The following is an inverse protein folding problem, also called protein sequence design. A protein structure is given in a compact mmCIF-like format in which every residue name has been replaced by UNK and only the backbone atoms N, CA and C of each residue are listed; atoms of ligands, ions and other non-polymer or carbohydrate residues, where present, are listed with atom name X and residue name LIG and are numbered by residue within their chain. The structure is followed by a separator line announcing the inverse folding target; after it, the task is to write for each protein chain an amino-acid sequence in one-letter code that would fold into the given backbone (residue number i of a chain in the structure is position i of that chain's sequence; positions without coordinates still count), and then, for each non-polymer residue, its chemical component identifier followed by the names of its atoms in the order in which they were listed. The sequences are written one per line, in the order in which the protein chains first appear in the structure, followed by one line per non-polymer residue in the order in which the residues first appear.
data_IF_831179684590
#
_entry.id   IF_831179684590
#
_cell.length_a   1.000
_cell.length_b   1.000
_cell.length_c   1.000
_cell.angle_alpha   90.00
_cell.angle_beta   90.00
_cell.angle_gamma   90.00
#
_symmetry.space_group_name_H-M   'P 1'
#
loop_
_entity.id
_entity.type
_entity.pdbx_description
1 polymer ?
#
# COMPACT_ATOMS: atom_id res chain seq x y z
N UNK A 1 -7.87 36.93 -25.61
CA UNK A 1 -9.09 36.68 -25.29
C UNK A 1 -10.50 35.81 -24.92
N UNK A 2 -9.50 34.57 -24.25
CA UNK A 2 -9.86 33.21 -23.89
C UNK A 2 -10.35 33.28 -22.55
N UNK A 3 -9.33 33.76 -21.71
CA UNK A 3 -9.48 33.95 -20.50
C UNK A 3 -10.38 34.73 -19.82
N UNK A 4 -11.92 35.46 -20.47
CA UNK A 4 -12.48 35.92 -19.70
C UNK A 4 -14.01 35.15 -19.27
N UNK A 5 -13.39 34.54 -20.18
CA UNK A 5 -15.09 33.41 -20.23
C UNK A 5 -15.38 32.36 -18.79
N UNK A 6 -14.09 32.01 -18.55
CA UNK A 6 -13.89 31.59 -17.37
C UNK A 6 -14.15 31.91 -15.80
N UNK A 7 -13.93 33.34 -16.20
CA UNK A 7 -14.49 34.05 -14.79
C UNK A 7 -15.71 34.40 -14.79
N UNK A 8 -16.51 34.14 -16.19
CA UNK A 8 -17.99 35.13 -15.83
C UNK A 8 -19.12 34.33 -14.83
N UNK A 9 -19.80 34.88 -14.15
CA UNK A 9 -21.16 34.62 -12.84
C UNK A 9 -21.34 33.12 -13.78
N UNK A 10 -22.36 33.36 -15.19
CA UNK A 10 -22.47 32.17 -15.75
C UNK A 10 -21.54 30.82 -15.58
N UNK A 11 -20.62 31.07 -15.50
CA UNK A 11 -19.47 29.15 -15.97
C UNK A 11 -19.58 29.38 -14.69
N UNK A 12 -19.19 30.58 -13.55
CA UNK A 12 -18.94 29.99 -12.38
C UNK A 12 -20.33 29.08 -11.52
N UNK A 13 -21.28 29.76 -11.62
CA UNK A 13 -22.44 29.24 -11.22
C UNK A 13 -23.03 27.56 -12.24
N UNK A 14 -22.14 27.69 -13.45
CA UNK A 14 -22.39 26.11 -13.74
C UNK A 14 -21.36 24.77 -13.49
N UNK A 15 -20.19 25.86 -13.06
CA UNK A 15 -18.90 24.59 -12.40
C UNK A 15 -19.67 24.56 -10.83
N UNK A 16 -20.21 25.64 -10.12
CA UNK A 16 -20.86 25.46 -9.20
C UNK A 16 -21.61 24.39 -9.18
N UNK A 17 -22.67 24.03 -9.86
CA UNK A 17 -23.81 23.13 -9.92
C UNK A 17 -23.05 21.94 -10.74
N UNK A 18 -22.27 21.91 -11.27
CA UNK A 18 -21.82 20.47 -12.02
C UNK A 18 -21.08 19.81 -10.94
N UNK A 19 -20.34 20.71 -10.31
CA UNK A 19 -19.50 20.38 -8.72
C UNK A 19 -20.33 19.90 -7.81
N UNK A 20 -21.86 20.21 -7.49
CA UNK A 20 -22.33 20.12 -6.32
C UNK A 20 -22.97 18.88 -6.27
N UNK A 21 -22.80 17.97 -7.58
CA UNK A 21 -23.87 16.68 -7.24
C UNK A 21 -22.76 15.88 -7.17
N UNK A 22 -21.50 15.56 -7.60
CA UNK A 22 -20.61 14.62 -7.14
C UNK A 22 -20.22 15.05 -5.69
N UNK A 23 -19.99 16.19 -4.91
CA UNK A 23 -19.89 16.52 -3.70
C UNK A 23 -20.92 16.21 -3.13
N UNK A 24 -22.45 16.16 -2.99
CA UNK A 24 -23.43 16.17 -2.37
C UNK A 24 -23.31 14.51 -1.97
N UNK A 25 -22.83 13.61 -3.64
CA UNK A 25 -22.95 11.85 -3.75
C UNK A 25 -21.87 12.07 -2.31
N UNK A 26 -20.44 12.29 -2.23
CA UNK A 26 -19.27 12.13 -1.43
C UNK A 26 -19.94 12.44 -0.02
N UNK A 27 -20.39 13.45 0.16
CA UNK A 27 -21.12 14.09 1.68
C UNK A 27 -21.73 12.81 1.88
N UNK A 28 -22.80 11.85 1.28
CA UNK A 28 -23.60 11.32 1.12
C UNK A 28 -23.19 9.65 1.63
N UNK A 29 -21.87 9.54 0.91
CA UNK A 29 -21.42 8.36 1.30
C UNK A 29 -20.56 8.38 2.48
N UNK A 30 -19.91 9.39 2.64
CA UNK A 30 -19.20 9.67 4.22
C UNK A 30 -19.85 9.75 5.41
N UNK A 31 -21.43 9.92 5.06
CA UNK A 31 -22.05 9.96 6.32
C UNK A 31 -22.97 8.62 6.49
N UNK A 32 -23.36 7.70 5.44
CA UNK A 32 -23.42 6.62 5.48
C UNK A 32 -22.86 5.22 6.33
N UNK A 33 -23.56 4.66 7.09
CA UNK A 33 -23.11 3.65 7.77
C UNK A 33 -22.28 2.61 7.23
N UNK A 34 -21.47 1.88 7.83
CA UNK A 34 -20.75 1.05 7.44
C UNK A 34 -21.12 -0.17 7.73
N UNK A 35 -21.31 -1.11 6.74
CA UNK A 35 -22.29 -2.55 6.99
C UNK A 35 -20.85 -3.45 7.37
N UNK A 36 -19.59 -2.72 7.72
CA UNK A 36 -18.80 -3.66 8.85
C UNK A 36 -17.90 -2.70 9.10
N UNK A 37 -17.13 -2.79 10.10
CA UNK A 37 -16.25 -2.42 11.21
C UNK A 37 -15.00 -1.55 10.58
N UNK A 38 -15.06 0.10 11.28
CA UNK A 38 -14.08 0.84 10.91
C UNK A 38 -13.49 1.56 11.70
N UNK A 39 -12.07 1.26 11.80
CA UNK A 39 -11.06 2.47 12.27
C UNK A 39 -11.25 3.74 11.58
N UNK A 40 -11.97 4.85 11.83
CA UNK A 40 -11.42 5.93 11.83
C UNK A 40 -10.79 6.98 12.82
N UNK A 41 -9.65 7.49 12.03
CA UNK A 41 -8.81 8.30 12.66
C UNK A 41 -8.07 9.76 11.99
N UNK A 42 -8.29 11.09 12.82
CA UNK A 42 -8.29 11.98 12.66
C UNK A 42 -6.29 12.14 12.23
N UNK A 43 -6.07 12.61 10.68
CA UNK A 43 -4.78 13.36 10.48
C UNK A 43 -4.44 14.52 9.89
N UNK A 44 -2.87 14.91 9.96
CA UNK A 44 -2.96 16.22 8.85
C UNK A 44 -2.55 16.35 7.78
N UNK A 45 -2.64 15.19 6.75
CA UNK A 45 -2.50 14.96 5.76
C UNK A 45 -3.40 14.25 4.88
N UNK A 46 -3.78 14.78 3.33
CA UNK A 46 -4.87 14.13 2.85
C UNK A 46 -4.60 12.55 1.98
N UNK A 47 -2.86 12.61 2.51
CA UNK A 47 -2.94 10.66 1.41
C UNK A 47 -2.28 10.09 2.57
N UNK A 48 -2.65 8.56 3.32
CA UNK A 48 -2.42 7.74 3.64
C UNK A 48 -1.75 6.78 2.92
N UNK A 49 -0.66 6.68 2.20
CA UNK A 49 -0.52 4.95 1.31
C UNK A 49 -0.73 3.75 2.15
N UNK A 50 0.09 3.70 3.38
CA UNK A 50 -0.15 2.02 3.67
C UNK A 50 -0.31 2.38 5.51
N UNK A 51 -1.57 1.36 5.72
CA UNK A 51 -1.23 1.00 7.20
C UNK A 51 -0.94 -0.81 7.71
N UNK A 52 -0.36 -0.81 8.73
CA UNK A 52 0.18 -2.30 8.89
C UNK A 52 -0.42 -2.24 10.30
N UNK A 53 -0.71 -3.40 10.85
CA UNK A 53 -1.10 -3.95 12.59
C UNK A 53 0.48 -3.98 13.17
N UNK A 54 0.52 -3.58 14.40
CA UNK A 54 1.47 -4.20 15.23
C UNK A 54 0.99 -4.52 16.46
N UNK A 55 0.66 -5.88 16.32
CA UNK A 55 0.00 -6.09 17.18
C UNK A 55 1.26 -6.08 19.33
N UNK A 56 2.30 -6.28 18.83
CA UNK A 56 3.07 -5.69 19.74
C UNK A 56 2.62 -4.53 20.78
N UNK A 57 2.19 -3.67 20.44
CA UNK A 57 1.96 -2.24 20.94
C UNK A 57 0.57 -1.69 20.84
N UNK A 58 -0.68 -2.86 20.22
CA UNK A 58 -1.84 -2.87 19.92
C UNK A 58 -2.25 -1.32 19.14
N UNK A 59 -1.39 -0.92 17.91
CA UNK A 59 -1.79 0.15 17.05
C UNK A 59 -1.64 0.02 15.78
N UNK A 60 -2.08 0.37 14.58
CA UNK A 60 -1.39 0.51 13.47
C UNK A 60 -0.50 1.81 13.17
N UNK A 61 0.57 1.15 11.94
CA UNK A 61 1.47 2.15 11.53
C UNK A 61 1.30 2.66 10.32
N UNK A 62 1.15 4.15 10.28
CA UNK A 62 0.66 4.74 8.70
C UNK A 62 1.34 5.32 8.20
N UNK A 63 1.93 5.01 6.36
CA UNK A 63 2.58 5.39 6.03
C UNK A 63 2.25 7.33 5.69
N UNK A 64 2.78 8.45 5.46
CA UNK A 64 2.89 9.22 4.77
C UNK A 64 3.17 9.76 3.36
N UNK A 65 2.02 10.30 2.58
CA UNK A 65 2.58 10.52 1.32
C UNK A 65 3.30 11.92 1.15
N UNK A 66 3.17 12.53 1.99
CA UNK A 66 4.27 13.82 2.48
C UNK A 66 5.58 13.18 3.04
N UNK A 67 5.64 12.00 3.47
CA UNK A 67 6.90 11.72 3.79
C UNK A 67 6.85 11.89 5.86
N UNK A 68 7.16 10.39 5.83
CA UNK A 68 7.51 9.75 7.41
C UNK A 68 6.01 8.79 7.98
N UNK A 69 6.26 8.43 8.97
CA UNK A 69 5.35 7.21 8.97
C UNK A 69 4.55 8.10 10.86
N UNK A 70 3.19 7.56 10.83
CA UNK A 70 2.15 7.66 11.98
C UNK A 70 2.11 6.54 12.78
N UNK A 71 1.46 6.44 13.60
CA UNK A 71 1.21 5.68 14.84
C UNK A 71 -0.25 6.35 14.91
N UNK A 72 -1.37 4.87 15.26
CA UNK A 72 -2.89 4.73 15.30
C UNK A 72 -2.60 4.14 16.99
N UNK A 73 -2.70 4.45 17.89
CA UNK A 73 -3.06 3.04 18.67
C UNK A 73 -4.64 3.44 19.55
N UNK A 74 -4.75 2.08 19.33
CA UNK A 74 -6.13 1.44 20.05
C UNK A 74 -6.03 1.36 21.79
N UNK A 75 -6.92 2.03 22.16
CA UNK A 75 -7.74 1.96 23.30
C UNK A 75 -7.61 0.42 23.78
N UNK A 76 -7.50 0.37 25.46
CA UNK A 76 -8.05 -0.75 25.96
C UNK A 76 -9.57 -1.70 25.03
N UNK A 77 -10.38 -0.49 26.03
CA UNK A 77 -11.36 -0.62 25.48
C UNK A 77 -12.03 0.03 24.29
N UNK A 78 -12.46 -0.79 23.37
CA UNK A 78 -13.12 -0.16 21.85
C UNK A 78 -14.02 0.60 22.22
N UNK A 79 -14.00 2.01 22.54
CA UNK A 79 -15.32 2.94 22.56
C UNK A 79 -14.86 3.29 21.04
N UNK A 80 -15.51 2.78 19.87
CA UNK A 80 -15.57 3.51 18.86
C UNK A 80 -16.53 4.84 18.56
N UNK A 81 -16.91 5.16 19.44
CA UNK A 81 -17.50 6.38 19.41
C UNK A 81 -17.57 7.87 18.59
N UNK A 82 -15.59 7.87 18.90
CA UNK A 82 -15.16 9.18 18.29
C UNK A 82 -14.17 8.69 17.02
N UNK A 83 -13.57 9.06 16.78
CA UNK A 83 -12.42 8.29 15.59
C UNK A 83 -11.36 8.75 16.85
N UNK A 84 -10.42 7.96 16.35
CA UNK A 84 -8.83 7.85 16.72
C UNK A 84 -8.05 8.93 16.42
N UNK A 85 -6.72 9.34 16.54
CA UNK A 85 -6.08 10.10 16.56
C UNK A 85 -4.88 9.82 15.78
N UNK A 86 -4.01 10.30 14.64
CA UNK A 86 -2.67 10.04 14.56
C UNK A 86 -1.94 10.57 14.75
N UNK A 87 -0.62 9.61 15.59
CA UNK A 87 0.49 10.31 16.16
C UNK A 87 1.52 10.42 15.27
N UNK A 88 2.27 11.66 14.81
CA UNK A 88 3.73 11.29 13.87
C UNK A 88 4.51 11.20 14.77
N UNK A 89 5.62 9.43 14.44
CA UNK A 89 6.51 9.12 15.35
C UNK A 89 8.02 9.55 14.48
N UNK A 90 7.77 9.38 13.23
CA UNK A 90 9.04 10.03 12.21
C UNK A 90 9.01 10.70 11.24
N UNK A 91 9.75 11.96 11.22
CA UNK A 91 9.05 12.56 10.10
C UNK A 91 11.08 13.63 9.83
N UNK A 92 11.78 13.05 8.86
CA UNK A 92 12.78 13.33 8.71
C UNK A 92 13.24 14.15 7.72
N UNK A 93 14.17 14.94 7.87
CA UNK A 93 14.37 16.37 6.69
C UNK A 93 14.65 15.44 5.18
N UNK A 94 15.33 14.41 5.03
CA UNK A 94 15.79 13.78 4.09
C UNK A 94 14.75 12.92 3.34
N UNK A 95 13.67 12.97 3.97
CA UNK A 95 12.48 12.31 3.48
C UNK A 95 11.68 13.49 2.67
N UNK A 96 12.00 14.80 3.09
CA UNK A 96 11.20 15.86 2.09
C UNK A 96 11.20 15.96 0.87
N UNK A 97 9.89 16.21 0.49
CA UNK A 97 9.44 16.05 -1.31
C UNK A 97 9.28 14.40 -1.33
N UNK A 98 9.45 13.64 -0.69
CA UNK A 98 9.39 12.08 -0.91
C UNK A 98 8.17 11.47 -0.40
N UNK A 99 7.94 10.50 -1.02
CA UNK A 99 6.35 9.85 0.00
C UNK A 99 7.02 9.00 0.48
N UNK A 100 6.25 8.24 1.99
CA UNK A 100 6.70 6.98 2.16
C UNK A 100 5.16 6.19 2.16
N UNK A 101 5.68 4.91 1.24
CA UNK A 101 4.81 3.99 0.47
C UNK A 101 3.98 2.83 2.03
N UNK A 102 4.75 1.86 1.09
CA UNK A 102 4.61 0.56 1.27
C UNK A 102 5.53 0.26 2.82
N UNK A 103 4.91 -0.58 3.69
CA UNK A 103 5.68 -1.04 5.25
C UNK A 103 5.45 -2.54 5.68
N UNK A 104 6.08 -2.66 6.15
CA UNK A 104 6.69 -3.93 6.85
C UNK A 104 6.61 -3.84 7.99
N UNK A 105 6.08 -4.67 9.07
CA UNK A 105 6.40 -4.96 10.49
C UNK A 105 7.10 -6.37 10.70
N UNK A 106 8.61 -6.32 11.20
CA UNK A 106 9.26 -7.67 11.28
C UNK A 106 9.33 -7.19 12.95
N UNK A 107 8.34 -7.93 12.95
CA UNK A 107 7.89 -8.33 14.86
C UNK A 107 8.97 -9.10 15.42
N UNK A 108 9.81 -10.04 14.85
CA UNK A 108 10.82 -10.64 15.18
C UNK A 108 12.08 -10.05 15.65
N UNK A 109 12.19 -9.20 14.58
CA UNK A 109 13.51 -7.99 15.03
C UNK A 109 12.92 -6.75 15.47
N UNK A 110 12.10 -6.80 15.55
CA UNK A 110 11.51 -5.13 16.91
C UNK A 110 11.46 -3.84 16.03
N UNK A 111 11.30 -4.56 14.96
CA UNK A 111 11.97 -3.15 13.52
C UNK A 111 10.13 -3.21 12.83
N UNK A 112 9.80 -2.02 11.56
CA UNK A 112 9.23 -1.37 11.15
C UNK A 112 10.58 -0.84 9.86
N UNK A 113 10.08 -1.79 8.34
CA UNK A 113 10.76 -1.51 7.60
C UNK A 113 9.52 -0.30 6.46
N UNK A 114 10.10 0.89 5.57
CA UNK A 114 9.23 2.04 5.08
C UNK A 114 9.94 2.26 3.88
N UNK A 115 9.21 2.15 2.80
CA UNK A 115 9.59 2.36 1.51
C UNK A 115 9.59 4.34 1.29
N UNK A 116 10.78 4.87 0.66
CA UNK A 116 9.99 5.87 0.24
C UNK A 116 10.87 6.50 -0.87
N UNK A 117 9.64 7.33 -1.95
CA UNK A 117 10.35 7.37 -3.43
C UNK A 117 9.49 8.93 -3.43
N UNK A 118 10.28 9.04 -4.66
CA UNK A 118 9.88 10.35 -5.39
C UNK A 118 8.70 9.89 -6.45
N UNK A 119 7.64 10.07 -6.45
CA UNK A 119 6.24 9.36 -6.59
C UNK A 119 6.19 9.93 -8.18
N UNK A 120 7.00 11.47 -8.26
CA UNK A 120 6.42 12.12 -9.07
C UNK A 120 7.32 12.32 -10.10
N UNK A 121 8.39 12.39 -10.11
CA UNK A 121 9.92 12.36 -10.55
C UNK A 121 10.67 11.04 -11.19
N UNK A 122 10.15 10.01 -10.35
CA UNK A 122 10.61 8.48 -10.38
C UNK A 122 12.22 8.36 -10.45
N UNK A 123 12.73 9.38 -9.50
CA UNK A 123 14.18 9.77 -9.56
C UNK A 123 14.83 9.50 -8.67
N UNK A 124 14.26 8.77 -7.30
CA UNK A 124 14.65 8.60 -5.97
C UNK A 124 13.86 7.36 -5.53
N UNK A 125 14.65 5.98 -4.96
CA UNK A 125 13.83 5.01 -4.08
C UNK A 125 14.85 4.84 -2.73
N UNK A 126 14.10 4.73 -1.99
CA UNK A 126 14.97 4.55 -0.52
C UNK A 126 14.29 3.16 0.75
N UNK A 127 14.88 2.35 1.28
CA UNK A 127 14.64 1.88 2.16
C UNK A 127 14.69 2.15 3.67
N UNK A 128 14.07 2.28 4.49
CA UNK A 128 14.40 3.04 5.75
C UNK A 128 14.12 1.34 6.70
N UNK A 129 14.67 1.32 8.06
CA UNK A 129 14.30 0.60 9.12
C UNK A 129 14.16 1.69 10.23
N UNK A 130 13.26 1.56 11.21
CA UNK A 130 13.20 2.13 12.82
C UNK A 130 12.83 0.93 13.48
N UNK A 131 13.36 1.22 14.80
CA UNK A 131 13.11 0.12 15.89
C UNK A 131 11.69 0.58 16.30
N UNK A 132 10.71 -0.70 16.30
CA UNK A 132 9.13 -0.71 16.51
C UNK A 132 9.24 -0.07 17.95
N UNK A 133 10.05 0.45 18.93
CA UNK A 133 9.79 0.84 20.53
C UNK A 133 9.88 2.07 20.57
N UNK A 134 11.27 2.28 19.60
CA UNK A 134 11.75 3.51 20.13
C UNK A 134 11.76 4.48 18.80
N UNK A 135 11.59 4.40 17.38
CA UNK A 135 11.37 4.81 16.60
C UNK A 135 12.84 5.24 16.05
N UNK A 136 13.88 5.05 16.83
CA UNK A 136 15.31 5.10 16.20
C UNK A 136 15.71 4.63 15.31
N UNK A 137 16.21 5.22 14.07
CA UNK A 137 16.53 4.83 12.57
C UNK A 137 17.64 3.40 12.60
N UNK A 138 17.33 2.59 12.78
CA UNK A 138 18.28 1.37 12.30
C UNK A 138 19.32 1.49 10.74
N UNK A 139 18.43 1.80 9.50
CA UNK A 139 19.24 2.23 8.91
C UNK A 139 18.56 3.02 7.87
N UNK A 140 19.32 3.28 6.71
CA UNK A 140 18.97 3.96 5.55
C UNK A 140 19.38 3.53 4.41
N UNK A 141 18.55 2.72 2.96
CA UNK A 141 19.70 2.58 2.27
C UNK A 141 19.00 3.39 0.98
N UNK A 142 19.74 3.92 -0.06
CA UNK A 142 19.46 4.58 -1.13
C UNK A 142 19.64 3.31 -1.98
N UNK A 143 18.05 3.11 -2.91
CA UNK A 143 17.85 2.16 -3.61
C UNK A 143 17.80 2.48 -5.07
N UNK A 144 18.00 3.86 -5.51
CA UNK A 144 18.09 4.77 -6.36
C UNK A 144 18.27 6.01 -6.48
N UNK A 145 19.14 6.87 -7.51
CA UNK A 145 19.00 7.93 -7.28
C UNK A 145 18.65 8.94 -8.88
N UNK A 146 19.33 9.86 -9.21
CA UNK A 146 18.85 11.24 -9.89
C UNK A 146 19.89 10.18 -11.06
N UNK A 147 21.02 9.69 -11.18
CA UNK A 147 21.65 9.29 -12.23
C UNK A 147 21.13 7.66 -12.35
N UNK A 148 20.54 7.07 -11.72
CA UNK A 148 20.13 5.68 -11.95
C UNK A 148 18.97 5.74 -13.43
N UNK A 149 18.76 4.63 -13.69
CA UNK A 149 17.10 4.28 -14.52
C UNK A 149 16.06 4.88 -13.42
N UNK A 150 14.87 5.30 -14.38
CA UNK A 150 14.11 5.82 -13.77
C UNK A 150 13.13 4.82 -12.67
N UNK A 151 12.76 4.87 -11.20
CA UNK A 151 12.76 3.77 -10.68
C UNK A 151 11.41 4.34 -9.45
N UNK A 152 10.80 3.78 -9.16
CA UNK A 152 9.41 3.86 -8.55
C UNK A 152 9.25 2.99 -7.08
N UNK A 153 10.24 2.86 -6.01
CA UNK A 153 9.67 1.88 -5.01
C UNK A 153 8.69 2.33 -4.23
N UNK A 154 8.04 1.16 -4.23
CA UNK A 154 6.52 1.07 -3.88
C UNK A 154 6.09 0.17 -2.35
N UNK A 155 6.59 -1.30 -2.31
CA UNK A 155 5.69 -1.65 -1.48
C UNK A 155 7.19 -2.66 -0.79
N UNK A 156 6.91 -3.43 0.58
CA UNK A 156 7.88 -4.35 0.57
C UNK A 156 7.59 -5.20 1.79
N UNK A 157 8.35 -6.74 1.45
CA UNK A 157 8.26 -7.61 2.44
C UNK A 157 9.89 -8.15 2.76
N UNK A 158 9.44 -8.97 4.03
CA UNK A 158 10.50 -9.34 4.93
C UNK A 158 10.90 -10.89 4.76
N UNK A 159 11.55 -11.68 4.66
CA UNK A 159 11.57 -13.11 4.57
C UNK A 159 11.97 -13.56 6.15
N UNK A 160 11.93 -14.77 5.83
CA UNK A 160 12.47 -15.16 8.12
C UNK A 160 14.16 -14.94 8.26
N UNK A 161 15.11 -14.36 7.28
CA UNK A 161 16.25 -14.20 7.95
C UNK A 161 16.34 -12.49 8.12
N UNK A 162 15.25 -11.59 7.97
CA UNK A 162 15.45 -10.72 8.00
C UNK A 162 15.70 -9.65 6.99
N UNK A 163 15.66 -10.80 5.60
CA UNK A 163 15.97 -9.58 4.11
C UNK A 163 14.82 -8.91 3.39
N UNK A 164 15.05 -7.95 3.62
CA UNK A 164 13.76 -6.58 2.82
C UNK A 164 13.78 -6.95 1.49
N UNK A 165 12.75 -7.16 0.38
CA UNK A 165 12.63 -7.31 -0.64
C UNK A 165 11.10 -6.29 -1.31
N UNK A 166 12.21 -5.24 -1.90
CA UNK A 166 11.19 -3.67 -2.29
C UNK A 166 11.08 -3.86 -3.79
N UNK A 167 9.35 -3.83 -3.88
CA UNK A 167 9.39 -3.81 -5.33
C UNK A 167 9.42 -2.30 -6.25
N UNK A 168 9.76 -2.05 -7.39
CA UNK A 168 10.03 -0.95 -8.25
C UNK A 168 8.55 -1.29 -9.56
N UNK A 169 7.71 -0.25 -9.22
CA UNK A 169 6.74 0.24 -9.90
C UNK A 169 7.09 0.43 -11.34
N UNK A 170 8.30 1.16 -11.38
CA UNK A 170 8.69 1.80 -12.78
C UNK A 170 9.60 1.15 -13.49
N UNK A 171 10.15 0.49 -12.87
CA UNK A 171 11.27 -0.81 -13.18
C UNK A 171 11.00 -1.97 -13.66
N UNK A 172 10.02 -2.33 -12.93
CA UNK A 172 9.28 -3.88 -12.29
C UNK A 172 10.35 -4.31 -12.26
N UNK A 173 11.60 -4.46 -11.41
CA UNK A 173 12.50 -5.03 -10.50
C UNK A 173 11.85 -5.36 -8.99
N UNK A 174 12.89 -5.92 -8.44
CA UNK A 174 12.81 -6.53 -6.95
C UNK A 174 14.25 -5.95 -6.25
N UNK A 175 14.18 -5.43 -5.43
CA UNK A 175 15.67 -4.83 -4.71
C UNK A 175 15.71 -5.86 -3.67
N UNK A 176 16.55 -6.80 -3.36
CA UNK A 176 16.97 -7.68 -1.80
C UNK A 176 18.03 -7.06 -0.97
N UNK A 177 17.53 -6.18 0.27
CA UNK A 177 18.35 -5.57 1.19
C UNK A 177 18.21 -6.64 2.19
N UNK A 178 19.84 -6.46 2.55
CA UNK A 178 20.18 -7.32 3.99
C UNK A 178 19.48 -6.46 5.17
N UNK A 179 19.20 -7.69 6.03
CA UNK A 179 18.75 -7.46 7.41
C UNK A 179 19.78 -6.25 8.39
N UNK A 180 20.99 -5.95 7.63
CA UNK A 180 21.24 -4.77 8.17
C UNK A 180 21.71 -3.68 7.33
N UNK A 181 20.45 -3.39 6.98
CA UNK A 181 20.62 -2.67 5.00
C UNK A 181 21.25 -2.85 3.99
N UNK A 182 21.97 -3.57 3.74
CA UNK A 182 22.82 -3.35 2.76
C UNK A 182 22.43 -4.16 1.95
N UNK A 183 22.13 -3.46 0.28
CA UNK A 183 21.61 -3.65 -1.03
C UNK A 183 22.26 -5.08 -1.44
N UNK A 184 22.14 -6.18 -1.23
CA UNK A 184 22.43 -7.32 -1.84
C UNK A 184 22.46 -8.01 -3.09
N UNK A 185 21.36 -7.66 -3.87
CA UNK A 185 20.87 -7.90 -5.41
C UNK A 185 19.89 -7.23 -5.96
N UNK A 186 19.51 -7.55 -7.01
CA UNK A 186 18.37 -7.08 -7.63
C UNK A 186 17.89 -8.15 -8.44
N UNK A 187 16.51 -8.25 -8.10
CA UNK A 187 15.86 -9.66 -8.96
C UNK A 187 14.83 -8.69 -10.33
N UNK A 188 15.51 -9.43 -11.14
CA UNK A 188 14.72 -8.80 -12.54
C UNK A 188 14.46 -10.28 -13.63
N UNK A 189 13.15 -10.61 -14.10
CA UNK A 189 12.53 -11.20 -14.92
C UNK A 189 11.64 -10.50 -16.11
N UNK A 190 11.73 -11.33 -17.16
CA UNK A 190 10.95 -10.73 -18.49
C UNK A 190 9.90 -10.91 -18.22
N UNK A 191 9.26 -11.91 -17.23
CA UNK A 191 7.85 -11.61 -16.83
C UNK A 191 7.30 -11.04 -16.02
N UNK A 192 8.05 -9.85 -15.67
CA UNK A 192 7.29 -8.51 -14.71
C UNK A 192 6.96 -7.81 -15.89
N UNK A 193 7.69 -7.60 -16.85
CA UNK A 193 7.25 -6.86 -18.12
C UNK A 193 5.79 -7.16 -19.01
N UNK A 194 5.05 -6.35 -18.79
CA UNK A 194 3.43 -7.28 -19.66
C UNK A 194 4.01 -6.69 -21.49
N UNK A 195 3.62 -7.31 -21.96
CA UNK A 195 3.88 -7.43 -23.72
C UNK A 195 3.46 -6.39 -23.64
N UNK A 196 1.80 -5.53 -23.96
CA UNK A 196 1.45 -4.09 -24.21
C UNK A 196 2.23 -2.79 -22.71
N UNK A 197 2.95 -2.04 -23.91
CA UNK A 197 3.82 -1.19 -23.00
C UNK A 197 3.11 -0.35 -22.38
N UNK A 198 1.66 -0.15 -22.64
CA UNK A 198 0.68 0.80 -21.73
C UNK A 198 0.85 0.00 -19.94
N UNK A 199 0.63 -1.38 -19.88
CA UNK A 199 0.64 -1.73 -18.97
C UNK A 199 1.57 -1.74 -18.13
N UNK A 200 2.94 -1.40 -18.24
CA UNK A 200 3.62 -0.87 -18.04
C UNK A 200 4.12 0.37 -17.64
N UNK A 201 3.33 1.18 -17.73
CA UNK A 201 2.89 2.58 -16.59
C UNK A 201 3.05 2.25 -15.41
N UNK A 202 2.08 1.57 -14.49
CA UNK A 202 1.98 1.13 -13.10
C UNK A 202 2.56 -0.56 -13.27
N UNK A 203 3.43 -1.03 -12.85
CA UNK A 203 4.28 -2.03 -12.91
C UNK A 203 3.73 -3.09 -11.60
N UNK A 204 4.89 -4.18 -10.91
CA UNK A 204 5.19 -4.64 -10.17
C UNK A 204 4.96 -3.54 -8.78
N UNK A 205 4.08 -3.54 -7.62
CA UNK A 205 3.46 -3.26 -6.64
C UNK A 205 3.76 -4.28 -5.43
N UNK A 206 2.35 -4.49 -4.79
CA UNK A 206 2.56 -5.52 -4.02
C UNK A 206 2.95 -6.62 -3.59
N UNK A 207 3.68 -6.72 -2.52
CA UNK A 207 4.75 -7.94 -2.58
C UNK A 207 4.57 -8.32 -1.07
N UNK A 208 4.68 -9.90 -0.89
CA UNK A 208 4.25 -10.07 -0.08
C UNK A 208 5.33 -11.82 0.32
N UNK A 209 5.92 -11.77 1.32
CA UNK A 209 6.62 -13.27 1.76
C UNK A 209 5.77 -14.45 1.92
N UNK A 210 5.75 -15.54 1.57
CA UNK A 210 5.26 -17.22 1.83
C UNK A 210 6.16 -17.75 2.62
N UNK A 211 5.46 -18.20 3.64
CA UNK A 211 6.21 -19.05 4.72
C UNK A 211 7.13 -20.45 4.00
N UNK A 212 6.88 -20.56 2.85
CA UNK A 212 7.17 -21.60 1.93
C UNK A 212 8.74 -21.24 1.60
N UNK A 213 9.09 -19.89 2.04
CA UNK A 213 10.46 -19.52 1.10
C UNK A 213 10.74 -18.89 0.07
N UNK A 214 9.22 -18.09 -0.66
CA UNK A 214 8.83 -17.58 -2.13
C UNK A 214 8.04 -16.06 -1.86
N UNK A 215 8.40 -15.10 -2.70
CA UNK A 215 7.62 -14.17 -2.43
C UNK A 215 6.48 -14.01 -3.74
N UNK A 216 5.29 -13.83 -3.30
CA UNK A 216 4.13 -13.70 -4.19
C UNK A 216 4.35 -12.03 -4.81
N UNK A 217 4.34 -11.11 -5.51
CA UNK A 217 4.19 -9.85 -6.27
C UNK A 217 3.11 -9.78 -7.35
N UNK A 218 2.35 -8.89 -7.12
CA UNK A 218 1.60 -8.11 -8.46
C UNK A 218 1.78 -6.89 -8.91
N UNK A 219 1.26 -7.28 -10.70
CA UNK A 219 1.84 -6.51 -11.13
C UNK A 219 0.38 -5.30 -11.64
N UNK A 220 0.33 -4.16 -11.23
CA UNK A 220 -0.95 -3.30 -10.70
C UNK A 220 -1.74 -3.66 -12.59
N UNK A 221 -1.63 -2.80 -13.26
CA UNK A 221 -2.64 -2.95 -14.76
C UNK A 221 -2.64 -4.28 -15.31
N UNK A 222 -1.79 -4.79 -15.35
CA UNK A 222 -2.12 -6.60 -16.08
C UNK A 222 -2.70 -7.37 -14.97
N UNK A 223 -2.89 -7.34 -13.56
CA UNK A 223 -3.52 -8.08 -12.20
C UNK A 223 -2.81 -10.20 -12.71
N UNK A 224 -1.37 -9.72 -12.72
CA UNK A 224 -0.94 -11.16 -12.70
C UNK A 224 -0.08 -10.99 -11.51
N UNK A 225 -0.13 -12.03 -11.08
CA UNK A 225 0.87 -12.35 -9.88
C UNK A 225 1.82 -13.55 -10.26
N UNK A 226 2.61 -13.37 -9.32
CA UNK A 226 4.15 -13.96 -10.13
C UNK A 226 4.90 -14.54 -8.51
N UNK A 227 5.33 -16.06 -8.69
CA UNK A 227 5.95 -16.45 -7.92
C UNK A 227 7.57 -16.04 -7.58
N UNK A 228 8.33 -15.81 -6.76
CA UNK A 228 9.94 -15.47 -6.50
C UNK A 228 10.45 -16.40 -5.69
N UNK A 229 10.72 -17.82 -6.41
CA UNK A 229 11.07 -18.46 -5.58
C UNK A 229 12.56 -18.32 -5.00
N UNK A 230 12.44 -18.26 -3.52
CA UNK A 230 14.20 -17.49 -3.18
C UNK A 230 14.83 -19.11 -3.23
N UNK A 231 14.54 -20.07 -2.81
CA UNK A 231 15.23 -21.43 -2.42
C UNK A 231 15.33 -21.90 -3.75
N UNK A 232 15.40 -21.64 -4.79
CA UNK A 232 15.66 -21.84 -6.18
C UNK A 232 16.35 -20.33 -6.94
N UNK A 233 17.22 -19.82 -6.34
CA UNK A 233 18.03 -18.87 -7.07
C UNK A 233 17.40 -17.70 -7.85
N UNK A 234 15.99 -17.75 -7.14
CA UNK A 234 15.29 -16.05 -6.83
C UNK A 234 14.55 -16.63 -8.41
N UNK A 235 14.43 -17.95 -8.76
CA UNK A 235 13.40 -18.29 -10.45
C UNK A 235 11.85 -17.69 -10.34
N UNK A 236 11.30 -16.65 -11.37
CA UNK A 236 10.14 -16.02 -11.21
C UNK A 236 9.39 -16.88 -12.36
N UNK A 237 7.76 -17.35 -11.61
CA UNK A 237 6.92 -18.01 -12.20
C UNK A 237 5.75 -17.38 -12.04
N UNK A 238 4.82 -17.47 -13.91
CA UNK A 238 3.47 -16.46 -13.29
C UNK A 238 2.63 -17.79 -12.67
N UNK A 239 1.78 -16.99 -11.47
CA UNK A 239 0.69 -17.71 -11.10
C UNK A 239 -0.73 -17.73 -12.03
N UNK A 240 -1.23 -18.77 -12.16
CA UNK A 240 -2.25 -18.74 -12.84
C UNK A 240 -3.68 -18.63 -12.24
N UNK A 241 -4.14 -16.84 -12.29
CA UNK A 241 -5.53 -16.69 -11.78
C UNK A 241 -6.86 -17.05 -12.49
N UNK A 242 -7.42 -17.90 -11.76
CA UNK A 242 -8.95 -17.92 -12.17
C UNK A 242 -10.26 -17.19 -11.40
N UNK A 243 -11.48 -17.31 -12.10
CA UNK A 243 -12.18 -16.96 -11.57
C UNK A 243 -12.50 -15.32 -11.26
N UNK A 244 -11.63 -15.05 -12.14
CA UNK A 244 -12.21 -12.99 -11.99
C UNK A 244 -10.71 -12.27 -12.00
N UNK A 245 -10.37 -10.74 -12.56
CA UNK A 245 -9.17 -10.21 -12.60
C UNK A 245 -8.47 -9.81 -11.42
N UNK A 246 -7.40 -9.08 -11.31
CA UNK A 246 -6.73 -8.54 -10.20
C UNK A 246 -6.03 -7.57 -10.82
N UNK A 247 -6.98 -7.21 -12.06
CA UNK A 247 -6.04 -5.47 -12.39
C UNK A 247 -6.36 -4.54 -11.58
N UNK A 248 -5.75 -3.74 -11.49
CA UNK A 248 -6.12 -2.68 -10.52
C UNK A 248 -5.76 -3.39 -9.29
N UNK A 249 -4.69 -3.83 -8.92
CA UNK A 249 -4.45 -5.06 -7.90
C UNK A 249 -3.08 -4.20 -7.29
N UNK A 250 -3.24 -3.79 -5.94
CA UNK A 250 -2.18 -2.80 -5.58
C UNK A 250 -1.54 -3.49 -4.40
N UNK A 251 -1.12 -3.07 -2.66
CA UNK A 251 -0.89 -3.63 -1.85
C UNK A 251 -1.63 -5.04 -1.12
N UNK A 252 -0.15 -5.90 -0.89
CA UNK A 252 -0.74 -7.69 -0.81
C UNK A 252 -0.68 -7.83 0.70
N UNK A 253 -1.54 -9.21 1.30
CA UNK A 253 -1.17 -9.53 2.99
C UNK A 253 -1.59 -10.88 2.68
N UNK A 254 -1.10 -11.42 3.21
CA UNK A 254 -1.32 -13.03 3.59
C UNK A 254 -2.35 -13.15 5.16
N UNK A 255 -3.71 -13.62 4.61
CA UNK A 255 -4.44 -14.01 5.78
C UNK A 255 -3.82 -15.35 6.15
N UNK A 256 -4.03 -16.57 4.90
CA UNK A 256 -3.26 -17.42 5.75
C UNK A 256 -2.02 -18.40 4.80
N UNK A 257 -1.59 -19.23 4.70
CA UNK A 257 -0.53 -20.04 3.91
C UNK A 257 -1.28 -20.35 2.56
N UNK A 258 -2.70 -20.14 2.46
CA UNK A 258 -3.02 -20.79 1.50
C UNK A 258 -4.08 -19.16 1.00
N UNK A 259 -4.21 -18.34 1.60
CA UNK A 259 -5.31 -17.06 1.13
C UNK A 259 -4.37 -15.77 1.21
N UNK A 260 -4.64 -15.07 0.32
CA UNK A 260 -3.87 -13.56 -0.30
C UNK A 260 -5.00 -12.93 -0.10
N UNK A 261 -4.64 -11.44 0.73
CA UNK A 261 -5.86 -10.03 0.12
C UNK A 261 -5.17 -9.28 -0.71
N UNK A 262 -5.46 -9.32 -1.92
CA UNK A 262 -5.55 -8.28 -3.27
C UNK A 262 -5.72 -6.60 -3.05
N UNK A 263 -5.51 -6.01 -2.15
CA UNK A 263 -6.00 -4.36 -1.77
C UNK A 263 -5.93 -3.54 -3.88
N UNK A 264 -6.80 -2.53 -3.63
CA UNK A 264 -6.88 -2.01 -5.08
C UNK A 264 -8.05 -1.43 -5.51
N UNK A 265 -8.58 -1.14 -6.66
CA UNK A 265 -9.86 -0.38 -6.99
C UNK A 265 -10.38 -1.42 -7.78
N UNK A 266 -11.70 -1.41 -7.98
CA UNK A 266 -12.81 -0.80 -7.65
C UNK A 266 -12.98 -1.69 -6.01
N UNK A 267 -12.24 -2.97 -5.48
CA UNK A 267 -12.87 -3.83 -4.78
C UNK A 267 -11.62 -4.13 -3.76
N UNK A 268 -11.74 -4.38 -2.68
CA UNK A 268 -10.37 -5.66 -2.38
C UNK A 268 -10.86 -6.94 -2.76
N UNK A 269 -9.55 -7.76 -2.95
CA UNK A 269 -10.11 -9.56 -3.61
C UNK A 269 -9.30 -10.52 -2.64
N UNK A 270 -10.35 -11.44 -2.14
CA UNK A 270 -9.49 -12.96 -1.96
C UNK A 270 -9.26 -13.72 -2.69
N UNK A 271 -8.11 -14.49 -2.95
CA UNK A 271 -7.81 -15.17 -3.77
C UNK A 271 -7.27 -16.36 -2.72
N UNK A 272 -7.32 -17.63 -3.45
CA UNK A 272 -7.21 -18.68 -2.18
C UNK A 272 -5.89 -20.05 -3.60
N UNK A 273 -4.98 -20.35 -3.20
CA UNK A 273 -4.24 -21.49 -3.56
C UNK A 273 -4.59 -22.74 -3.19
N UNK A 274 -4.61 -23.63 -3.75
CA UNK A 274 -4.55 -25.29 -3.14
C UNK A 274 -3.47 -26.25 -3.68
N UNK A 275 -2.56 -25.55 -4.39
CA UNK A 275 -1.27 -26.28 -5.40
C UNK A 275 0.25 -25.57 -5.20
N UNK A 276 0.38 -25.20 -3.62
CA UNK A 276 1.46 -24.67 -3.89
C UNK A 276 2.05 -23.26 -4.45
N UNK A 277 0.50 -22.96 -4.90
CA UNK A 277 0.61 -21.01 -5.63
C UNK A 277 1.09 -21.14 -6.91
N UNK A 278 1.03 -22.13 -7.74
CA UNK A 278 0.64 -22.54 -9.06
C UNK A 278 -0.41 -21.97 -9.67
N UNK A 279 -1.72 -22.27 -9.01
CA UNK A 279 -3.19 -21.36 -9.52
C UNK A 279 -3.27 -20.71 -8.37
N UNK A 280 -4.64 -19.87 -8.41
CA UNK A 280 -5.32 -18.97 -7.37
C UNK A 280 -6.22 -18.95 -7.86
N UNK A 281 -7.10 -18.81 -7.49
CA UNK A 281 -8.75 -18.30 -7.47
C UNK A 281 -9.45 -17.29 -7.08
N UNK A 282 -10.12 -16.53 -7.95
CA UNK A 282 -11.02 -15.57 -6.74
C UNK A 282 -11.67 -16.14 -6.08
N UNK A 283 -11.75 -16.23 -5.04
CA UNK A 283 -12.72 -16.60 -3.83
C UNK A 283 -13.67 -15.70 -3.24
N UNK A 284 -13.72 -14.69 -3.37
CA UNK A 284 -14.52 -13.45 -2.62
C UNK A 284 -13.79 -12.10 -3.42
N UNK A 285 -14.54 -11.14 -3.09
CA UNK A 285 -14.60 -9.91 -3.01
C UNK A 285 -15.57 -9.02 -2.16
N UNK A 286 -14.67 -7.89 -1.75
CA UNK A 286 -15.04 -6.72 -1.25
C UNK A 286 -15.44 -5.24 -1.37
N UNK A 287 -16.36 -4.95 -2.05
CA UNK A 287 -16.70 -3.53 -2.28
C UNK A 287 -16.45 -2.57 -1.10
N UNK A 288 -15.60 -1.73 -1.08
CA UNK A 288 -15.43 -0.73 0.35
C UNK A 288 -15.70 0.95 -0.03
N UNK A 289 -15.46 2.18 0.23
CA UNK A 289 -15.58 2.99 0.10
C UNK A 289 -14.39 3.49 -1.09
N UNK A 290 -15.22 3.15 -2.83
CA UNK A 290 -14.32 3.65 -3.93
C UNK A 290 -14.03 4.73 -3.84
N UNK A 291 -14.68 6.13 -3.35
CA UNK A 291 -14.72 7.48 -3.39
C UNK A 291 -12.83 7.47 -2.64
N UNK A 292 -12.33 6.46 -1.77
CA UNK A 292 -11.13 7.02 -1.04
C UNK A 292 -10.40 5.93 -1.65
N UNK A 293 -10.27 4.75 -2.06
CA UNK A 293 -8.73 4.52 -3.40
C UNK A 293 -8.46 3.37 -2.32
N UNK A 294 -8.54 2.06 -1.92
CA UNK A 294 -7.79 0.83 -0.94
C UNK A 294 -6.50 0.97 -1.92
N UNK A 295 -5.53 0.62 -0.90
CA UNK A 295 -4.41 0.56 -1.52
C UNK A 295 -3.25 -0.47 -0.94
N UNK A 296 -3.56 -0.46 0.48
CA UNK A 296 -3.25 -1.53 0.83
C UNK A 296 -3.84 -2.58 2.37
N UNK A 297 -3.78 -3.63 2.41
CA UNK A 297 -4.20 -4.62 3.17
C UNK A 297 -3.31 -4.87 4.64
N UNK A 298 -3.89 -5.12 5.74
CA UNK A 298 -3.51 -5.68 6.95
C UNK A 298 -3.83 -6.63 8.07
N UNK A 299 -3.87 -7.77 8.60
CA UNK A 299 -4.29 -8.54 9.25
C UNK A 299 -4.34 -8.09 10.98
N UNK A 300 -5.59 -8.08 11.46
CA UNK A 300 -5.59 -7.83 13.00
C UNK A 300 -6.43 -8.86 13.60
N UNK A 301 -6.00 -9.73 14.12
CA UNK A 301 -6.39 -10.96 15.06
C UNK A 301 -7.59 -11.83 13.99
N UNK A 302 -6.58 -11.88 13.06
CA UNK A 302 -7.86 -12.95 11.91
C UNK A 302 -8.46 -12.20 10.92
N UNK A 303 -8.85 -10.72 11.62
CA UNK A 303 -9.56 -10.10 10.38
C UNK A 303 -8.98 -9.24 9.38
N UNK A 304 -9.26 -8.93 8.07
CA UNK A 304 -8.64 -7.97 7.13
C UNK A 304 -9.09 -6.68 6.81
N UNK A 305 -8.39 -5.52 7.34
CA UNK A 305 -8.77 -3.96 7.10
C UNK A 305 -7.79 -3.40 5.82
N UNK A 306 -8.60 -2.79 4.87
CA UNK A 306 -8.18 -2.27 4.06
C UNK A 306 -7.96 -0.88 4.35
N UNK A 307 -6.32 -0.29 4.03
CA UNK A 307 -6.14 1.03 3.99
C UNK A 307 -6.99 2.06 2.75
N UNK A 308 -7.33 3.03 3.22
CA UNK A 308 -7.59 3.74 1.72
C UNK A 308 -7.19 5.26 2.14
N UNK A 309 -6.62 5.55 0.62
CA UNK A 309 -5.37 6.47 0.82
C UNK A 309 -6.04 8.21 0.92
N UNK A 310 -7.65 7.97 0.54
CA UNK A 310 -8.06 9.49 0.41
C UNK A 310 -8.88 9.95 1.54
N UNK A 311 -8.13 10.98 2.69
CA UNK A 311 -8.93 11.48 3.68
C UNK A 311 -9.79 12.24 3.59
N UNK A 312 -10.76 12.42 4.09
CA UNK A 312 -12.13 13.48 3.95
C UNK A 312 -12.58 14.16 4.97
N UNK A 313 -12.71 15.48 4.47
CA UNK A 313 -13.42 16.54 5.69
C UNK A 313 -12.24 17.68 6.13
N UNK A 314 -13.05 18.67 7.03
CA UNK A 314 -12.53 20.38 7.31
C UNK A 314 -12.79 20.67 8.73
N UNK A 315 -11.77 20.73 9.78
CA UNK A 315 -10.49 20.90 9.53
C UNK A 315 -9.74 20.07 9.81
N UNK A 316 -9.85 19.06 10.25
CA UNK A 316 -9.20 17.54 10.57
C UNK A 316 -9.88 16.21 9.14
N UNK A 317 -8.85 15.71 8.85
CA UNK A 317 -9.14 14.79 7.58
C UNK A 317 -9.30 13.47 8.43
N UNK A 318 -10.46 12.66 8.02
CA UNK A 318 -11.13 11.52 8.77
C UNK A 318 -10.41 10.67 8.07
N UNK A 319 -9.39 9.57 7.87
CA UNK A 319 -9.29 8.61 7.33
C UNK A 319 -10.07 7.09 7.73
N UNK A 320 -9.77 6.11 6.59
CA UNK A 320 -10.81 4.61 7.28
C UNK A 320 -9.68 3.65 7.30
N UNK A 321 -9.75 2.96 7.73
CA UNK A 321 -9.33 1.46 7.86
C UNK A 321 -10.67 0.37 7.94
N UNK A 322 -11.24 -0.15 6.85
CA UNK A 322 -12.57 -0.48 6.66
C UNK A 322 -12.20 -1.96 6.70
N UNK A 323 -12.95 -2.96 7.92
CA UNK A 323 -12.58 -4.33 7.65
C UNK A 323 -13.62 -5.20 6.28
N UNK A 324 -12.38 -5.93 5.67
CA UNK A 324 -13.05 -6.43 4.54
C UNK A 324 -13.67 -7.73 4.53
N UNK A 325 -15.06 -7.98 4.81
CA UNK A 325 -15.86 -9.36 4.53
C UNK A 325 -15.83 -10.01 3.49
N UNK A 326 -14.91 -10.67 3.20
CA UNK A 326 -14.92 -11.44 1.70
C UNK A 326 -16.09 -12.63 1.36
#
# INVERSE_FOLDING_TARGET
MALSLLCSPKFLTLLLLLSAIPIGIIVTLERAQSPTHVYHYHSSGWFRECAKWDSSHRRFIVSFFEGGIGQVLLPEKEDLTSPLEEVTVVKEPQLAGNASLGIAVDVARNRVLVVNADVFGNRYGALAAYDLSTWNRLFFTQLAGPSDEKSFADDVAVDAEGNAYVTDVKSNKIWKVGVEGKLLSIIRSPLFTAKEWYRNLFGLNGIVYHPDGFLIVIHTFSGNLFKVDLTKGEEVKLIKVKGGSLTFGDGLELLSPTKLVVAGNPSGRLVESSDGWNTVSVVGTFAGPKHRLATAATVKDGKVYLNHMVGMGYPKKKHALVEAVF
#
